data_IF_381614967662
#
_entry.id   IF_381614967662
#
_cell.length_a   1.000
_cell.length_b   1.000
_cell.length_c   1.000
_cell.angle_alpha   90.00
_cell.angle_beta   90.00
_cell.angle_gamma   90.00
#
_symmetry.space_group_name_H-M   'P 1'
#
loop_
_entity.id
_entity.type
_entity.pdbx_description
1 polymer ?
#
# COMPACT_ATOMS: atom_id res chain seq x y z
N UNK A 1 8.94 -16.75 24.24
CA UNK A 1 10.45 -15.93 23.41
C UNK A 1 9.94 -14.63 24.36
N UNK A 2 10.84 -14.31 25.40
CA UNK A 2 11.11 -13.10 26.06
C UNK A 2 10.85 -11.94 25.00
N UNK A 3 9.30 -11.20 25.41
CA UNK A 3 8.80 -10.02 24.86
C UNK A 3 9.81 -8.81 25.13
N UNK A 4 11.07 -8.82 24.18
CA UNK A 4 11.70 -7.41 24.38
C UNK A 4 11.08 -6.57 23.75
N UNK A 5 11.04 -5.37 24.22
CA UNK A 5 10.31 -4.18 23.54
C UNK A 5 11.31 -3.37 22.75
N UNK A 6 11.46 -3.07 21.74
CA UNK A 6 12.38 -2.92 21.01
C UNK A 6 13.01 -1.06 21.98
N UNK A 7 13.83 -1.01 22.47
CA UNK A 7 14.35 -0.18 22.68
C UNK A 7 14.07 1.63 22.19
N UNK A 8 14.09 1.86 21.20
CA UNK A 8 13.62 2.51 20.25
C UNK A 8 11.95 2.75 20.08
N UNK A 9 10.87 1.71 20.13
CA UNK A 9 9.79 1.82 20.90
C UNK A 9 9.15 1.55 18.99
N UNK A 10 10.40 1.16 17.99
CA UNK A 10 8.96 1.20 16.91
C UNK A 10 8.48 0.03 16.70
N UNK A 11 7.12 0.34 16.40
CA UNK A 11 6.35 -0.61 15.57
C UNK A 11 6.72 -2.15 15.02
N UNK A 12 6.59 -2.81 14.63
CA UNK A 12 7.22 -3.90 13.90
C UNK A 12 8.82 -4.22 13.31
N UNK A 13 9.49 -4.00 14.26
CA UNK A 13 10.93 -4.09 14.53
C UNK A 13 10.84 -5.82 16.29
N UNK A 14 11.71 -6.58 15.07
CA UNK A 14 12.13 -7.89 15.91
C UNK A 14 14.01 -8.02 15.97
N UNK A 15 14.11 -8.49 16.94
CA UNK A 15 15.19 -8.80 17.38
C UNK A 15 16.17 -10.07 16.01
N UNK A 16 16.97 -9.88 15.48
CA UNK A 16 17.49 -10.63 14.45
C UNK A 16 19.16 -11.08 14.65
N UNK A 17 19.26 -12.63 14.99
CA UNK A 17 20.40 -13.04 15.46
C UNK A 17 20.70 -13.89 14.55
N UNK A 18 20.87 -13.44 13.31
CA UNK A 18 21.21 -14.86 11.80
C UNK A 18 23.05 -14.73 11.79
N UNK A 19 23.27 -15.93 11.73
CA UNK A 19 24.91 -15.78 10.85
C UNK A 19 24.73 -15.30 9.72
N UNK A 20 23.93 -15.76 8.77
CA UNK A 20 24.58 -14.86 7.57
C UNK A 20 24.63 -13.54 7.03
N UNK A 21 24.46 -13.06 8.33
CA UNK A 21 24.75 -11.29 8.05
C UNK A 21 24.90 -11.04 9.38
N UNK A 22 25.93 -11.73 10.05
CA UNK A 22 26.67 -11.73 11.24
C UNK A 22 26.29 -11.03 12.25
N UNK A 23 24.56 -11.03 12.17
CA UNK A 23 24.07 -10.22 13.19
C UNK A 23 24.25 -10.75 14.27
N UNK A 24 24.67 -11.79 14.81
CA UNK A 24 25.45 -12.34 16.34
C UNK A 24 26.47 -11.84 16.39
N UNK A 25 27.26 -11.50 15.86
CA UNK A 25 28.33 -10.37 16.39
C UNK A 25 27.86 -9.29 17.18
N UNK A 26 27.13 -9.01 16.87
CA UNK A 26 26.42 -7.58 16.79
C UNK A 26 26.03 -7.71 18.37
N UNK A 27 26.41 -6.67 19.77
CA UNK A 27 25.98 -6.57 20.68
C UNK A 27 24.76 -5.13 20.79
N UNK A 28 23.61 -5.22 21.92
CA UNK A 28 23.00 -4.25 21.94
C UNK A 28 22.60 -4.69 23.57
N UNK A 29 23.16 -3.30 24.30
CA UNK A 29 22.45 -2.70 25.84
C UNK A 29 20.56 -3.02 26.19
N UNK A 30 20.53 -4.24 26.81
CA UNK A 30 19.06 -3.79 27.16
C UNK A 30 18.69 -3.34 28.29
N UNK A 31 17.54 -2.69 28.56
CA UNK A 31 16.82 -2.00 29.71
C UNK A 31 17.33 -2.38 30.72
N UNK A 32 17.97 -3.39 31.33
CA UNK A 32 17.94 -4.32 32.63
C UNK A 32 20.07 -4.11 32.50
N UNK A 33 20.55 -3.48 31.42
CA UNK A 33 21.91 -3.01 31.46
C UNK A 33 22.68 -4.26 31.28
N UNK A 34 21.76 -5.51 30.46
CA UNK A 34 22.44 -6.63 30.22
C UNK A 34 23.22 -6.57 28.82
N UNK A 35 24.28 -6.71 28.23
CA UNK A 35 24.24 -7.16 27.08
C UNK A 35 23.84 -8.34 26.23
N UNK A 36 23.31 -8.09 24.89
CA UNK A 36 22.64 -9.37 24.23
C UNK A 36 23.27 -9.24 23.22
N UNK A 37 23.24 -9.88 22.62
CA UNK A 37 23.37 -10.62 21.09
C UNK A 37 22.18 -10.53 19.97
N UNK A 38 22.43 -9.53 19.12
CA UNK A 38 21.36 -9.78 18.01
C UNK A 38 20.92 -7.87 17.69
N UNK A 39 20.44 -7.60 16.26
CA UNK A 39 20.17 -6.74 15.67
C UNK A 39 18.75 -6.25 15.58
N UNK A 40 17.85 -5.34 16.28
CA UNK A 40 16.75 -4.75 15.38
C UNK A 40 16.44 -4.47 14.06
N UNK A 41 15.72 -5.33 13.64
CA UNK A 41 15.26 -5.23 11.66
C UNK A 41 13.91 -5.05 11.79
N UNK A 42 13.65 -4.69 10.72
CA UNK A 42 11.80 -4.87 10.49
C UNK A 42 11.67 -6.16 9.84
N UNK A 43 10.52 -6.56 10.14
CA UNK A 43 9.67 -8.24 9.46
C UNK A 43 10.06 -7.86 8.13
N UNK A 44 10.43 -6.95 7.38
CA UNK A 44 10.81 -7.40 5.79
C UNK A 44 12.42 -8.04 5.79
N UNK A 45 12.82 -7.20 6.68
CA UNK A 45 14.51 -7.25 6.51
C UNK A 45 15.15 -8.49 7.16
N UNK A 46 14.34 -9.18 8.14
CA UNK A 46 13.77 -10.29 9.28
C UNK A 46 14.31 -11.77 8.16
N UNK A 47 12.84 -11.34 7.29
CA UNK A 47 12.55 -12.54 6.56
C UNK A 47 13.35 -12.73 5.73
N UNK A 48 13.92 -11.50 5.14
CA UNK A 48 15.32 -11.61 3.59
C UNK A 48 16.76 -12.64 4.74
N UNK A 49 16.60 -12.00 5.62
CA UNK A 49 17.94 -12.76 6.52
C UNK A 49 17.52 -14.11 6.99
N UNK A 50 16.15 -14.82 7.12
CA UNK A 50 15.77 -16.31 7.42
C UNK A 50 16.16 -16.73 6.06
N UNK A 51 16.01 -16.44 5.16
CA UNK A 51 16.14 -17.13 3.85
C UNK A 51 18.05 -17.27 3.90
N UNK A 52 18.17 -16.02 3.60
CA UNK A 52 19.36 -16.21 3.68
C UNK A 52 20.52 -16.91 4.34
N UNK A 53 19.77 -17.06 5.61
CA UNK A 53 20.52 -18.09 6.65
C UNK A 53 20.24 -19.59 6.42
N UNK A 54 18.87 -19.83 5.49
CA UNK A 54 18.41 -20.99 5.28
C UNK A 54 19.15 -21.39 3.66
N UNK A 55 18.99 -20.36 3.15
CA UNK A 55 20.21 -20.71 1.65
C UNK A 55 21.57 -21.46 2.19
N UNK A 56 22.71 -20.19 3.16
CA UNK A 56 23.57 -21.09 3.56
C UNK A 56 23.76 -22.27 4.07
N UNK A 57 22.32 -22.91 5.35
CA UNK A 57 22.75 -24.08 5.33
C UNK A 57 22.38 -25.25 4.46
N UNK A 58 21.33 -24.93 3.53
CA UNK A 58 21.23 -26.12 2.29
C UNK A 58 22.52 -25.35 1.53
N UNK A 59 23.29 -25.00 1.64
CA UNK A 59 24.35 -25.24 1.22
C UNK A 59 25.44 -25.45 1.64
N UNK A 60 25.60 -26.19 2.91
CA UNK A 60 26.53 -26.47 3.53
C UNK A 60 27.50 -25.73 4.52
N UNK A 61 26.96 -24.38 3.82
CA UNK A 61 28.35 -23.52 4.31
C UNK A 61 27.97 -23.00 6.12
N UNK A 62 26.64 -22.98 6.48
CA UNK A 62 26.64 -23.47 7.84
C UNK A 62 26.14 -24.69 8.60
N UNK A 63 26.70 -24.78 9.74
CA UNK A 63 25.83 -26.37 10.02
C UNK A 63 24.28 -25.84 10.81
N UNK A 64 23.38 -26.35 10.73
CA UNK A 64 22.37 -26.62 11.12
C UNK A 64 22.01 -25.93 12.17
N UNK A 65 20.97 -24.85 12.63
CA UNK A 65 20.86 -24.45 14.03
C UNK A 65 19.95 -25.93 15.20
N UNK A 66 21.11 -26.36 16.26
CA UNK A 66 20.57 -27.39 16.72
C UNK A 66 19.05 -27.09 17.31
N UNK A 67 18.36 -28.11 17.72
CA UNK A 67 17.08 -27.60 18.31
C UNK A 67 17.12 -26.50 19.41
N UNK A 68 16.63 -25.37 19.37
CA UNK A 68 16.09 -24.66 19.90
C UNK A 68 14.70 -24.46 20.25
N UNK A 69 13.98 -25.15 20.57
CA UNK A 69 12.30 -24.68 20.96
C UNK A 69 11.95 -24.28 19.78
N UNK A 70 11.45 -24.82 18.54
CA UNK A 70 10.15 -25.04 18.05
C UNK A 70 9.10 -25.69 18.51
N UNK A 71 8.71 -24.78 19.73
CA UNK A 71 7.06 -24.55 20.36
C UNK A 71 6.05 -24.17 19.29
N UNK A 72 5.10 -25.17 18.27
CA UNK A 72 4.51 -25.10 17.67
C UNK A 72 3.47 -24.24 18.00
N UNK A 73 3.25 -23.02 17.35
CA UNK A 73 2.24 -22.17 17.51
C UNK A 73 0.86 -22.77 16.72
N UNK A 74 0.33 -23.63 17.36
CA UNK A 74 -1.22 -23.86 17.13
C UNK A 74 -1.91 -22.62 17.39
N UNK A 75 -3.14 -22.14 16.74
CA UNK A 75 -4.12 -21.35 17.01
C UNK A 75 -4.99 -21.70 17.74
N UNK A 76 -5.48 -21.10 19.64
CA UNK A 76 -6.26 -21.84 20.14
C UNK A 76 -7.50 -21.54 19.54
N UNK A 77 -7.85 -22.85 19.59
CA UNK A 77 -9.95 -23.18 19.82
C UNK A 77 -10.16 -22.63 21.12
N UNK A 78 -11.32 -21.70 20.85
CA UNK A 78 -12.13 -21.16 21.65
C UNK A 78 -13.55 -20.94 21.19
N UNK A 79 -14.61 -21.59 21.32
CA UNK A 79 -15.88 -21.40 20.83
C UNK A 79 -16.50 -19.99 22.22
N UNK A 80 -17.91 -19.92 21.69
CA UNK A 80 -19.11 -20.06 22.36
C UNK A 80 -19.86 -19.02 21.94
N UNK A 81 -20.82 -19.65 21.23
CA UNK A 81 -22.20 -19.30 21.94
C UNK A 81 -23.31 -17.97 21.21
N UNK A 82 -23.88 -18.07 20.26
CA UNK A 82 -25.37 -17.51 19.77
C UNK A 82 -26.33 -17.24 20.46
N UNK A 83 -26.54 -15.89 20.03
CA UNK A 83 -28.38 -15.59 20.56
C UNK A 83 -29.13 -15.56 19.46
N UNK A 84 -29.94 -16.46 19.49
CA UNK A 84 -31.42 -16.77 18.84
C UNK A 84 -32.23 -15.31 18.85
N UNK A 85 -32.58 -14.73 17.77
CA UNK A 85 -33.98 -13.97 17.73
C UNK A 85 -33.70 -12.32 17.60
N UNK A 86 -33.98 -12.43 16.07
CA UNK A 86 -34.97 -10.87 15.99
C UNK A 86 -35.12 -11.44 14.05
N UNK A 87 -36.55 -12.36 14.14
CA UNK A 87 -36.82 -12.02 13.23
C UNK A 87 -37.83 -11.14 12.46
N UNK A 88 -37.18 -10.48 11.40
CA UNK A 88 -37.78 -9.22 10.68
C UNK A 88 -38.39 -10.06 9.42
N UNK A 89 -39.77 -10.58 9.11
CA UNK A 89 -40.23 -10.81 8.09
C UNK A 89 -39.83 -9.29 7.02
N UNK A 90 -39.20 -9.70 6.24
CA UNK A 90 -38.58 -8.97 4.80
C UNK A 90 -39.33 -9.53 3.66
N UNK A 91 -40.96 -9.44 3.13
CA UNK A 91 -40.88 -10.20 2.14
C UNK A 91 -40.26 -9.77 0.69
N UNK A 92 -39.90 -11.23 0.45
CA UNK A 92 -39.09 -11.81 -0.65
C UNK A 92 -40.06 -11.23 -1.85
N UNK A 93 -39.35 -9.55 -2.44
CA UNK A 93 -39.84 -9.68 -3.87
C UNK A 93 -39.26 -10.68 -4.81
N UNK A 94 -39.57 -11.53 -5.33
CA UNK A 94 -39.37 -12.34 -6.51
C UNK A 94 -38.72 -11.43 -7.59
N UNK A 95 -37.07 -11.93 -7.48
CA UNK A 95 -36.04 -10.88 -8.56
C UNK A 95 -36.35 -12.19 -9.31
N UNK A 96 -36.22 -11.75 -10.34
CA UNK A 96 -36.32 -13.36 -11.96
C UNK A 96 -34.48 -13.87 -11.24
N UNK A 97 -34.66 -15.23 -11.73
CA UNK A 97 -34.05 -16.22 -11.22
C UNK A 97 -32.83 -15.70 -12.60
N UNK A 98 -31.96 -14.85 -13.33
CA UNK A 98 -31.34 -14.91 -14.05
C UNK A 98 -30.36 -15.85 -13.99
N UNK A 99 -29.93 -16.10 -15.17
CA UNK A 99 -29.05 -17.45 -15.80
C UNK A 99 -28.09 -17.37 -14.98
N UNK A 100 -27.17 -17.67 -13.60
CA UNK A 100 -25.93 -17.27 -13.05
C UNK A 100 -24.53 -17.88 -13.70
N UNK A 101 -25.30 -18.60 -15.38
CA UNK A 101 -23.57 -18.92 -16.05
C UNK A 101 -24.09 -18.43 -17.27
N UNK A 102 -24.33 -16.93 -17.31
CA UNK A 102 -24.16 -16.18 -18.43
C UNK A 102 -22.73 -15.35 -18.57
N UNK A 103 -22.34 -15.85 -20.04
CA UNK A 103 -21.39 -15.35 -20.07
C UNK A 103 -20.64 -13.92 -20.08
N UNK A 104 -21.61 -13.26 -20.17
CA UNK A 104 -21.29 -11.56 -19.38
C UNK A 104 -20.61 -11.32 -18.07
N UNK A 105 -21.30 -12.58 -17.38
CA UNK A 105 -21.14 -12.35 -15.80
C UNK A 105 -19.62 -12.71 -15.43
N UNK A 106 -19.47 -14.37 -16.34
CA UNK A 106 -18.19 -14.65 -16.57
C UNK A 106 -17.04 -13.58 -16.79
N UNK A 107 -17.20 -12.66 -17.69
CA UNK A 107 -16.31 -11.54 -18.45
C UNK A 107 -16.10 -10.38 -17.13
N UNK A 108 -17.28 -10.33 -16.32
CA UNK A 108 -17.46 -9.49 -15.17
C UNK A 108 -16.40 -9.63 -14.30
N UNK A 109 -16.48 -10.73 -13.80
CA UNK A 109 -15.51 -11.55 -12.99
C UNK A 109 -14.01 -11.83 -13.28
N UNK A 110 -13.77 -12.36 -14.18
CA UNK A 110 -12.69 -12.69 -14.72
C UNK A 110 -11.81 -11.10 -15.11
N UNK A 111 -12.49 -9.79 -15.63
CA UNK A 111 -12.18 -8.64 -15.49
C UNK A 111 -11.85 -7.63 -13.94
N UNK A 112 -13.00 -7.74 -13.09
CA UNK A 112 -12.70 -7.80 -11.74
C UNK A 112 -11.18 -8.67 -11.09
N UNK A 113 -11.30 -10.28 -11.11
CA UNK A 113 -10.24 -10.66 -10.65
C UNK A 113 -8.82 -10.03 -11.10
N UNK A 114 -8.89 -9.98 -12.36
CA UNK A 114 -7.54 -9.65 -13.42
C UNK A 114 -7.02 -8.24 -12.72
N UNK A 115 -7.95 -7.29 -12.74
CA UNK A 115 -7.57 -6.07 -12.43
C UNK A 115 -7.38 -5.92 -10.75
N UNK A 116 -8.07 -6.81 -9.97
CA UNK A 116 -7.47 -6.82 -8.48
C UNK A 116 -5.96 -7.70 -7.95
N UNK A 117 -5.70 -8.66 -8.88
CA UNK A 117 -4.76 -9.25 -8.93
C UNK A 117 -3.38 -7.86 -9.10
N UNK A 118 -3.55 -7.53 -10.23
CA UNK A 118 -2.15 -6.70 -10.64
C UNK A 118 -2.41 -5.31 -9.67
N UNK A 119 -3.64 -4.23 -8.92
CA UNK A 119 -3.73 -3.84 -8.09
C UNK A 119 -2.93 -4.46 -6.69
N UNK A 120 -2.70 -5.22 -6.41
CA UNK A 120 -2.67 -5.65 -5.09
C UNK A 120 -1.17 -6.39 -5.37
N UNK A 121 -0.18 -6.97 -7.10
CA UNK A 121 0.82 -6.76 -7.02
C UNK A 121 1.58 -5.52 -7.33
N UNK A 122 0.69 -4.12 -7.75
CA UNK A 122 1.00 -2.79 -8.11
C UNK A 122 1.31 -2.32 -6.61
N UNK A 123 0.18 -2.27 -5.55
CA UNK A 123 0.54 -1.79 -4.62
C UNK A 123 1.07 -2.03 -3.27
N UNK A 124 0.54 -3.47 -3.41
CA UNK A 124 1.35 -4.02 -2.31
C UNK A 124 2.45 -4.91 -2.15
N UNK A 125 2.71 -5.52 -3.20
CA UNK A 125 3.98 -6.45 -3.50
C UNK A 125 5.31 -5.21 -4.28
N UNK A 126 4.46 -3.83 -4.61
CA UNK A 126 5.21 -2.75 -4.60
C UNK A 126 6.16 -2.69 -6.45
N UNK A 127 5.38 -4.03 -7.77
CA UNK A 127 5.54 -3.66 -8.80
C UNK A 127 5.58 -2.53 -9.50
N UNK A 128 7.19 -2.18 -10.28
CA UNK A 128 6.94 -1.13 -10.85
C UNK A 128 5.80 -1.23 -12.44
N UNK A 129 5.68 0.13 -12.28
CA UNK A 129 4.42 -0.04 -13.50
C UNK A 129 4.26 -0.52 -14.47
N UNK A 130 6.01 -0.43 -15.28
CA UNK A 130 6.32 -1.65 -16.38
C UNK A 130 5.85 -3.03 -16.06
N UNK A 131 6.30 -3.66 -15.11
CA UNK A 131 5.64 -4.79 -14.56
C UNK A 131 4.62 -5.00 -14.04
N UNK A 132 3.72 -4.36 -14.15
CA UNK A 132 2.70 -4.44 -13.53
C UNK A 132 1.43 -4.56 -14.85
N UNK A 133 1.95 -3.53 -16.06
CA UNK A 133 1.48 -3.74 -17.11
C UNK A 133 1.98 -4.78 -17.71
N UNK A 134 3.08 -5.37 -17.62
CA UNK A 134 3.50 -6.41 -18.67
C UNK A 134 2.36 -7.75 -18.02
N UNK A 135 2.01 -8.08 -16.43
CA UNK A 135 1.62 -9.00 -15.86
C UNK A 135 -0.37 -8.92 -16.39
N UNK A 136 -0.29 -7.32 -16.62
CA UNK A 136 -1.75 -7.27 -17.55
C UNK A 136 -1.76 -7.75 -18.97
N UNK A 137 -0.46 -7.58 -19.92
CA UNK A 137 -0.66 -7.84 -20.83
C UNK A 137 -0.65 -10.23 -21.22
N UNK A 138 -0.06 -10.42 -20.45
CA UNK A 138 0.13 -11.75 -20.40
C UNK A 138 -1.04 -12.47 -19.91
N UNK A 139 -1.85 -11.63 -18.92
CA UNK A 139 -3.11 -12.35 -18.24
C UNK A 139 -4.22 -12.12 -19.34
N UNK A 140 -3.98 -10.75 -20.10
CA UNK A 140 -4.89 -10.91 -21.40
C UNK A 140 -4.94 -11.93 -22.41
N UNK A 141 -3.41 -12.16 -22.63
CA UNK A 141 -2.88 -13.33 -23.60
C UNK A 141 -3.61 -14.86 -23.37
N UNK A 142 -3.76 -15.02 -21.97
CA UNK A 142 -3.73 -16.07 -21.35
C UNK A 142 -5.71 -16.39 -21.39
N UNK A 143 -6.32 -15.03 -21.12
CA UNK A 143 -7.31 -15.45 -20.93
C UNK A 143 -8.23 -15.52 -22.51
N UNK A 144 -7.65 -14.95 -23.53
CA UNK A 144 -7.93 -15.09 -25.03
C UNK A 144 -7.34 -16.56 -25.19
N UNK A 145 -6.63 -17.04 -25.13
CA UNK A 145 -6.11 -18.39 -24.81
C UNK A 145 -7.38 -19.31 -24.56
N UNK A 146 -7.47 -19.38 -23.53
CA UNK A 146 -8.19 -20.24 -22.53
C UNK A 146 -9.84 -19.85 -22.62
N UNK A 147 -10.25 -18.87 -23.16
CA UNK A 147 -11.70 -18.58 -23.62
C UNK A 147 -11.76 -19.10 -24.71
N UNK A 148 -11.11 -19.26 -25.87
CA UNK A 148 -11.61 -20.17 -27.28
C UNK A 148 -12.58 -19.23 -28.25
N UNK A 149 -13.08 -18.16 -27.69
CA UNK A 149 -13.86 -17.49 -27.89
C UNK A 149 -13.83 -16.11 -28.71
N UNK A 150 -14.55 -15.03 -29.31
CA UNK A 150 -14.00 -14.32 -29.84
C UNK A 150 -14.23 -13.04 -28.66
N UNK A 151 -14.34 -13.08 -27.82
CA UNK A 151 -14.37 -12.05 -26.27
C UNK A 151 -13.01 -11.25 -26.61
N UNK A 152 -12.74 -10.14 -27.46
CA UNK A 152 -12.40 -8.95 -27.30
C UNK A 152 -11.88 -8.53 -25.71
N UNK A 153 -11.47 -9.12 -25.02
CA UNK A 153 -11.41 -8.91 -23.37
C UNK A 153 -10.85 -7.80 -23.50
N UNK A 154 -10.82 -6.28 -23.03
CA UNK A 154 -10.26 -5.16 -22.94
C UNK A 154 -9.90 -5.22 -21.57
N UNK A 155 -9.26 -6.38 -21.29
CA UNK A 155 -8.03 -6.13 -20.06
C UNK A 155 -7.29 -4.74 -20.33
N UNK A 156 -7.63 -4.00 -19.30
CA UNK A 156 -6.57 -2.87 -19.15
C UNK A 156 -5.06 -3.19 -19.38
N UNK A 157 -4.67 -1.99 -20.49
CA UNK A 157 -3.26 -2.27 -20.75
C UNK A 157 -2.30 -1.68 -19.71
N UNK A 158 -2.94 -0.70 -18.86
CA UNK A 158 -2.00 0.19 -18.36
C UNK A 158 -2.61 0.06 -16.15
N UNK A 159 -2.02 -0.25 -15.51
CA UNK A 159 -2.33 -0.55 -13.93
C UNK A 159 -3.61 0.83 -13.57
N UNK A 160 -3.07 1.27 -14.29
CA UNK A 160 -3.95 2.53 -13.76
C UNK A 160 -5.45 2.66 -13.96
N UNK A 161 -5.36 2.14 -15.01
CA UNK A 161 -6.57 1.59 -16.02
C UNK A 161 -7.63 0.74 -15.18
N UNK A 162 -6.72 -0.17 -14.33
CA UNK A 162 -7.38 -1.53 -13.66
C UNK A 162 -7.50 -0.59 -12.12
N UNK A 163 -6.44 0.20 -11.88
CA UNK A 163 -6.98 0.85 -10.09
C UNK A 163 -8.02 1.97 -10.69
N UNK A 164 -8.70 2.66 -11.82
CA UNK A 164 -9.63 3.60 -12.02
C UNK A 164 -10.85 2.40 -12.36
N UNK A 165 -10.79 1.24 -12.87
CA UNK A 165 -11.65 0.38 -12.96
C UNK A 165 -12.48 -0.06 -11.07
N UNK A 166 -11.79 -0.53 -10.55
CA UNK A 166 -11.62 -1.07 -9.00
C UNK A 166 -12.09 0.21 -7.81
N UNK A 167 -11.76 1.41 -8.31
CA UNK A 167 -12.25 2.84 -7.62
C UNK A 167 -11.00 2.74 -6.55
N UNK A 168 -9.70 2.42 -6.50
CA UNK A 168 -8.65 2.26 -5.78
C UNK A 168 -7.96 3.76 -5.66
N UNK A 169 -7.88 4.30 -6.97
CA UNK A 169 -7.06 5.39 -7.40
C UNK A 169 -7.55 6.78 -6.55
N UNK A 170 -6.74 7.26 -5.76
CA UNK A 170 -6.92 8.69 -4.34
C UNK A 170 -7.55 9.95 -5.81
N UNK A 171 -8.37 10.62 -5.43
CA UNK A 171 -8.38 11.66 -5.51
C UNK A 171 -7.07 12.52 -5.03
N UNK A 172 -5.97 13.51 -6.03
CA UNK A 172 -5.05 14.21 -5.16
C UNK A 172 -5.80 15.47 -5.35
N UNK A 173 -5.95 16.02 -4.57
CA UNK A 173 -6.47 17.52 -4.32
C UNK A 173 -4.75 18.14 -4.45
N UNK A 174 -4.49 19.44 -5.03
CA UNK A 174 -2.93 20.05 -4.95
C UNK A 174 -3.79 21.07 -5.10
N UNK A 175 -3.26 21.89 -3.85
CA UNK A 175 -2.91 23.27 -3.16
C UNK A 175 -1.60 24.16 -3.26
N UNK A 176 -1.70 25.32 -3.21
CA UNK A 176 0.08 26.29 -2.92
C UNK A 176 -0.08 27.08 -1.89
N UNK A 177 0.40 27.12 -0.88
CA UNK A 177 0.53 27.93 0.05
C UNK A 177 2.15 29.04 -0.17
N UNK A 178 2.32 29.99 0.82
CA UNK A 178 3.08 30.67 0.58
C UNK A 178 4.24 29.76 1.78
N UNK A 179 5.19 29.88 1.36
CA UNK A 179 5.73 29.26 2.41
C UNK A 179 6.33 29.71 3.91
N UNK A 180 5.89 30.61 3.95
CA UNK A 180 6.37 31.69 4.95
C UNK A 180 5.06 31.91 6.07
N UNK A 181 4.08 32.25 5.36
CA UNK A 181 2.76 32.91 5.91
C UNK A 181 1.72 31.61 6.15
N UNK A 182 2.05 30.56 4.95
CA UNK A 182 0.90 29.97 4.64
C UNK A 182 -0.43 30.29 4.03
N UNK A 183 -0.31 30.89 3.58
CA UNK A 183 -1.91 31.34 2.87
C UNK A 183 -2.34 30.99 1.85
N UNK A 184 -3.07 30.25 1.86
CA UNK A 184 -3.25 28.89 0.41
C UNK A 184 -3.78 29.90 -0.56
N UNK A 185 -3.34 29.14 -1.72
CA UNK A 185 -3.61 30.12 -3.20
C UNK A 185 -4.29 29.30 -4.27
N UNK A 186 -5.39 29.43 -5.21
CA UNK A 186 -5.74 29.05 -6.14
C UNK A 186 -4.73 28.68 -7.81
N UNK A 187 -4.43 27.74 -7.72
CA UNK A 187 -3.71 27.48 -8.99
C UNK A 187 -3.49 28.19 -10.05
N UNK A 188 -5.35 28.88 -10.46
CA UNK A 188 -5.19 29.97 -11.69
C UNK A 188 -4.86 30.95 -11.70
N UNK A 189 -4.95 31.96 -10.27
CA UNK A 189 -4.98 32.70 -9.80
C UNK A 189 -3.74 33.63 -9.24
N UNK A 190 -2.87 32.75 -9.11
CA UNK A 190 -1.39 32.54 -8.22
C UNK A 190 -0.61 33.94 -8.46
N UNK A 191 -0.34 34.64 -7.71
CA UNK A 191 0.52 36.40 -8.09
C UNK A 191 1.93 35.60 -7.78
N UNK A 192 3.08 36.33 -8.53
CA UNK A 192 4.06 36.19 -8.49
C UNK A 192 5.09 36.37 -7.25
N UNK A 193 4.27 37.13 -5.98
CA UNK A 193 4.72 37.13 -4.66
C UNK A 193 3.58 37.17 -3.99
N UNK A 194 3.58 36.91 -2.64
CA UNK A 194 2.56 37.06 -1.74
C UNK A 194 2.08 37.83 -1.34
N UNK A 195 1.06 38.43 -1.68
CA UNK A 195 0.16 39.79 -0.97
C UNK A 195 -0.47 39.33 0.53
N UNK A 196 -0.48 38.25 0.94
CA UNK A 196 -1.11 38.25 2.48
C UNK A 196 -0.24 39.23 3.32
N UNK A 197 -1.44 39.60 4.26
CA UNK A 197 -0.47 40.51 5.15
C UNK A 197 -1.62 39.74 6.76
N UNK A 198 -0.73 40.07 7.97
CA UNK A 198 -1.34 39.55 9.08
C UNK A 198 -2.38 40.28 9.61
N UNK A 199 -1.95 41.49 9.59
CA UNK A 199 -3.32 42.76 9.87
C UNK A 199 -3.44 43.17 8.76
N UNK A 200 -4.60 44.22 8.49
CA UNK A 200 -4.76 44.99 7.73
C UNK A 200 -3.63 46.23 7.59
N UNK A 201 -2.72 46.70 8.97
CA UNK A 201 -2.24 47.95 8.79
C UNK A 201 -0.45 47.11 8.66
N UNK A 202 -0.38 45.68 8.99
CA UNK A 202 1.19 44.98 8.47
C UNK A 202 1.02 45.07 6.74
N UNK A 203 3.02 44.76 7.00
CA UNK A 203 3.20 44.87 6.07
C UNK A 203 3.16 43.28 4.97
N UNK A 204 2.93 43.42 3.73
CA UNK A 204 2.44 42.73 2.77
C UNK A 204 4.07 41.55 3.04
N UNK A 205 3.34 40.33 3.09
CA UNK A 205 4.64 39.45 2.80
C UNK A 205 5.60 38.87 2.05
N UNK A 206 5.40 39.20 0.92
CA UNK A 206 6.01 39.67 -0.11
C UNK A 206 7.41 38.67 -0.78
N UNK A 207 6.89 37.33 0.09
CA UNK A 207 7.23 36.24 -0.54
C UNK A 207 7.10 35.58 -1.70
N UNK A 208 8.38 35.25 -2.17
CA UNK A 208 8.58 34.82 -3.82
C UNK A 208 7.33 33.03 -4.08
N UNK A 209 6.41 33.48 -4.52
CA UNK A 209 5.72 31.60 -4.81
C UNK A 209 6.18 30.82 -5.95
N UNK A 210 6.66 31.47 -6.96
CA UNK A 210 7.37 30.67 -7.60
C UNK A 210 9.23 30.27 -7.69
N UNK A 211 9.90 29.09 -7.99
CA UNK A 211 10.86 29.07 -8.45
C UNK A 211 11.01 28.15 -9.37
N UNK A 212 12.15 28.56 -10.09
CA UNK A 212 12.85 27.83 -11.04
C UNK A 212 13.57 26.62 -10.97
N UNK A 213 12.78 25.47 -11.39
CA UNK A 213 13.54 24.29 -10.62
C UNK A 213 14.22 23.64 -12.19
N UNK A 214 15.63 23.17 -12.43
CA UNK A 214 16.02 22.52 -13.10
C UNK A 214 15.90 20.76 -13.04
N UNK A 215 14.78 20.73 -14.51
CA UNK A 215 14.52 19.01 -14.30
C UNK A 215 15.17 18.35 -15.79
N UNK A 216 15.43 17.28 -15.55
CA UNK A 216 15.59 16.27 -16.61
C UNK A 216 15.41 16.96 -18.63
N UNK A 217 14.33 17.83 -18.03
CA UNK A 217 13.49 18.17 -19.41
C UNK A 217 14.31 20.02 -19.66
N UNK A 218 14.59 20.29 -18.83
CA UNK A 218 15.45 21.64 -18.78
C UNK A 218 14.35 22.46 -17.43
N UNK A 219 15.20 23.79 -17.54
CA UNK A 219 14.30 24.48 -16.67
C UNK A 219 12.99 24.62 -16.61
N UNK A 220 12.39 24.60 -15.60
CA UNK A 220 10.69 25.17 -15.50
C UNK A 220 10.41 26.36 -14.23
N UNK A 221 9.57 26.99 -14.24
CA UNK A 221 9.00 27.70 -13.15
C UNK A 221 8.15 27.02 -13.16
N UNK A 222 8.25 26.59 -11.46
CA UNK A 222 7.33 25.93 -10.71
C UNK A 222 6.59 26.78 -9.21
N UNK A 223 5.28 26.38 -8.55
CA UNK A 223 5.16 26.57 -7.52
C UNK A 223 6.26 26.31 -6.05
N UNK A 224 6.61 27.56 -5.71
CA UNK A 224 7.74 27.21 -4.45
C UNK A 224 7.28 26.21 -3.53
N UNK A 225 5.73 25.83 -3.01
CA UNK A 225 5.13 25.11 -2.38
C UNK A 225 3.98 24.50 -2.78
N UNK A 226 4.20 23.27 -3.26
CA UNK A 226 3.18 22.52 -3.56
C UNK A 226 2.73 21.65 -2.42
N UNK A 227 1.33 21.46 -2.51
CA UNK A 227 0.64 20.38 -0.92
C UNK A 227 0.01 19.48 -1.94
N UNK A 228 0.07 18.38 -1.90
CA UNK A 228 -1.05 17.19 -2.38
C UNK A 228 -1.73 16.54 -1.22
N UNK A 229 -2.69 16.88 -1.17
CA UNK A 229 -3.34 16.18 0.21
C UNK A 229 -4.47 14.63 -0.68
N UNK A 230 -4.97 13.94 0.14
CA UNK A 230 -5.65 13.04 -0.61
C UNK A 230 -7.19 13.45 -0.20
N UNK A 231 -8.38 13.77 -1.04
CA UNK A 231 -9.47 14.07 -0.91
C UNK A 231 -10.06 12.71 -0.32
N UNK A 232 -10.22 12.80 1.47
CA UNK A 232 -10.95 11.64 1.89
C UNK A 232 -12.41 11.55 1.83
N UNK A 233 -13.34 12.80 1.75
CA UNK A 233 -14.53 12.68 1.41
C UNK A 233 -15.09 11.71 0.40
N UNK A 234 -13.69 11.61 -1.00
CA UNK A 234 -13.83 11.16 -2.05
C UNK A 234 -13.60 9.49 -2.10
N UNK A 235 -12.89 9.60 -0.90
CA UNK A 235 -12.77 8.37 -0.26
C UNK A 235 -13.44 7.36 0.25
N UNK A 236 -14.20 8.18 0.91
CA UNK A 236 -15.49 7.56 1.74
C UNK A 236 -16.55 7.43 1.41
N UNK A 237 -17.29 8.21 0.11
CA UNK A 237 -17.81 8.31 -0.56
C UNK A 237 -18.01 6.90 -1.87
N UNK A 238 -16.89 6.16 -1.58
CA UNK A 238 -16.44 4.78 -2.64
C UNK A 238 -16.91 3.56 -1.44
N UNK A 239 -16.11 3.84 -0.43
CA UNK A 239 -16.35 2.74 0.19
C UNK A 239 -17.64 2.71 1.19
N UNK A 240 -18.49 3.64 0.77
CA UNK A 240 -19.58 3.11 1.54
C UNK A 240 -20.93 3.05 0.35
N UNK A 241 -20.02 3.18 -0.91
CA UNK A 241 -21.46 2.33 -1.78
C UNK A 241 -21.69 0.50 -2.22
N UNK A 242 -21.22 -0.15 -0.90
CA UNK A 242 -21.52 -1.29 -1.50
C UNK A 242 -22.35 -1.79 -0.04
N UNK A 243 -23.06 -0.88 0.45
CA UNK A 243 -23.99 -1.24 1.47
C UNK A 243 -25.48 -0.76 1.26
N UNK A 244 -26.01 -1.07 0.21
CA UNK A 244 -27.35 -1.35 -0.12
C UNK A 244 -27.60 -2.00 -1.18
#
# INVERSE_FOLDING_TARGET
MDDYVDPDGRPNYKLCVCRAHDCVRRTWRAPDGSEKQGKWYSKSTLGKHRKAEQEMVAKGILPPLGPQDEEEAQPPARRDELPTGLQVMRKEKDVDMEDETSPAIARRRLLFLSCTLVAWLHLICGLSRDASNRVLKVLGLVLAVVAASDVEQKIPQDVRTAANYLSIEPVIDRSICCPTCFRPYSLKEMPQICLARQTSGSRPCNTPLWVERKTRAGPRIVPRRLYSTQNFESWLARGTRDSK
#
